data_IF_633751043316
#
_entry.id   IF_633751043316
#
_cell.length_a   1.000
_cell.length_b   1.000
_cell.length_c   1.000
_cell.angle_alpha   90.00
_cell.angle_beta   90.00
_cell.angle_gamma   90.00
#
_symmetry.space_group_name_H-M   'P 1'
#
loop_
_entity.id
_entity.type
_entity.pdbx_description
1 polymer ?
#
# COMPACT_ATOMS: atom_id res chain seq x y z
N UNK A 1 4.23 5.68 -7.43
CA UNK A 1 4.74 5.92 -8.21
C UNK A 1 4.24 7.40 -9.19
N UNK A 2 5.54 7.82 -9.98
CA UNK A 2 5.29 8.78 -11.16
C UNK A 2 5.62 7.55 -12.31
N UNK A 3 5.14 7.89 -13.17
CA UNK A 3 5.71 7.05 -14.40
C UNK A 3 5.23 8.23 -15.52
N UNK A 4 3.61 7.62 -16.69
CA UNK A 4 3.70 9.02 -17.71
C UNK A 4 2.10 9.66 -17.26
N UNK A 5 2.35 9.60 -15.99
CA UNK A 5 1.77 10.95 -15.41
C UNK A 5 2.18 11.35 -13.79
N UNK A 6 1.43 12.85 -13.55
CA UNK A 6 2.05 13.13 -12.19
C UNK A 6 1.55 12.21 -10.92
N UNK A 7 2.32 12.83 -9.94
CA UNK A 7 1.97 12.09 -8.68
C UNK A 7 0.53 12.23 -8.23
N UNK A 8 -0.15 13.54 -8.40
CA UNK A 8 -1.37 13.96 -7.90
C UNK A 8 -2.73 12.95 -8.72
N UNK A 9 -1.83 12.26 -9.84
CA UNK A 9 -3.15 11.35 -10.42
C UNK A 9 -2.63 9.88 -10.25
N UNK A 10 -1.43 9.51 -9.25
CA UNK A 10 -1.49 7.88 -8.90
C UNK A 10 -2.09 8.33 -7.39
N UNK A 11 -2.21 9.06 -6.95
CA UNK A 11 -3.00 9.79 -5.42
C UNK A 11 -4.53 9.12 -5.55
N UNK A 12 -5.43 9.90 -6.70
CA UNK A 12 -5.97 9.46 -7.26
C UNK A 12 -6.49 7.80 -7.73
N UNK A 13 -5.43 7.35 -8.22
CA UNK A 13 -5.14 6.07 -8.93
C UNK A 13 -5.51 5.10 -8.09
N UNK A 14 -4.80 5.26 -6.86
CA UNK A 14 -4.52 4.61 -5.94
C UNK A 14 -6.00 4.56 -4.94
N UNK A 15 -6.20 5.38 -5.11
CA UNK A 15 -7.74 5.46 -4.22
C UNK A 15 -8.83 5.05 -4.63
N UNK A 16 -8.71 4.82 -6.46
CA UNK A 16 -9.93 4.07 -6.97
C UNK A 16 -9.69 2.36 -6.88
N UNK A 17 -8.23 2.24 -6.95
CA UNK A 17 -7.78 0.87 -7.14
C UNK A 17 -8.43 0.45 -5.84
N UNK A 18 -7.89 0.92 -4.23
CA UNK A 18 -8.60 0.55 -3.55
C UNK A 18 -9.54 0.42 -3.24
N UNK A 19 -10.60 1.42 -3.56
CA UNK A 19 -11.77 1.48 -3.42
C UNK A 19 -12.61 0.64 -4.21
N UNK A 20 -12.13 0.02 -5.19
CA UNK A 20 -12.63 -1.27 -6.51
C UNK A 20 -12.43 -2.48 -5.20
N UNK A 21 -11.01 -3.15 -4.97
CA UNK A 21 -10.81 -3.72 -4.57
C UNK A 21 -11.64 -4.36 -3.05
N UNK A 22 -11.53 -3.54 -2.44
CA UNK A 22 -12.21 -3.56 -0.91
C UNK A 22 -13.44 -3.69 -1.18
N UNK A 23 -14.30 -2.69 -2.21
CA UNK A 23 -15.66 -3.38 -2.54
C UNK A 23 -15.98 -4.92 -3.44
N UNK A 24 -15.02 -5.19 -3.84
CA UNK A 24 -14.68 -6.88 -4.70
C UNK A 24 -14.89 -7.79 -3.10
N UNK A 25 -13.48 -7.27 -2.29
CA UNK A 25 -13.54 -8.64 -1.24
C UNK A 25 -15.11 -8.71 -0.53
N UNK A 26 -16.00 -7.98 -0.39
CA UNK A 26 -16.96 -8.41 0.17
C UNK A 26 -18.24 -9.11 -0.66
N UNK A 27 -17.73 -8.77 -1.95
CA UNK A 27 -18.81 -9.97 -2.58
C UNK A 27 -18.14 -11.06 -2.75
N UNK A 28 -16.76 -11.16 -2.78
CA UNK A 28 -16.20 -12.50 -3.00
C UNK A 28 -15.20 -12.75 -1.81
N UNK A 29 -15.26 -13.12 -0.90
CA UNK A 29 -14.45 -13.90 0.51
C UNK A 29 -13.28 -14.62 0.00
N UNK A 30 -13.73 -15.38 -1.12
CA UNK A 30 -11.84 -16.06 -1.45
C UNK A 30 -11.01 -14.52 -2.24
N UNK A 31 -11.65 -13.77 -2.43
CA UNK A 31 -10.21 -12.56 -2.93
C UNK A 31 -9.59 -12.45 -2.13
N UNK A 32 -7.79 -12.73 -2.75
CA UNK A 32 -6.87 -12.32 -1.78
C UNK A 32 -6.12 -11.19 -2.73
N UNK A 33 -5.81 -10.02 -2.14
CA UNK A 33 -5.53 -8.90 -2.89
C UNK A 33 -4.02 -8.37 -2.18
N UNK A 34 -3.12 -8.40 -3.10
CA UNK A 34 -1.88 -7.86 -2.55
C UNK A 34 -1.45 -6.61 -2.99
N UNK A 35 -0.79 -5.70 -2.77
CA UNK A 35 0.05 -4.59 -2.78
C UNK A 35 1.28 -4.23 -1.96
N UNK A 36 2.25 -3.51 -2.67
CA UNK A 36 3.43 -3.83 -2.74
C UNK A 36 4.38 -2.11 -1.28
N UNK A 37 3.25 -1.02 -1.96
CA UNK A 37 4.21 0.12 -1.38
C UNK A 37 3.12 0.66 -0.91
N UNK A 38 4.55 0.22 0.50
CA UNK A 38 3.21 1.91 1.27
C UNK A 38 3.34 3.21 1.41
N UNK A 39 3.94 3.45 0.34
CA UNK A 39 3.59 5.23 -0.18
C UNK A 39 2.14 5.38 -0.72
N UNK A 40 1.66 4.52 -1.49
CA UNK A 40 -0.13 4.08 -2.04
C UNK A 40 -1.15 4.25 -0.97
N UNK A 41 -0.56 3.42 0.26
CA UNK A 41 -1.23 3.25 1.34
C UNK A 41 -1.08 4.71 2.47
N UNK A 42 -0.11 5.01 2.85
CA UNK A 42 0.08 6.79 3.25
C UNK A 42 -1.05 7.10 2.34
N UNK A 43 -0.85 7.67 1.28
CA UNK A 43 -1.30 8.83 0.72
C UNK A 43 -3.33 8.26 0.46
N UNK A 44 -3.68 7.08 0.61
CA UNK A 44 -4.56 7.08 0.73
C UNK A 44 -5.53 6.82 2.43
N UNK A 45 -4.84 6.70 3.39
CA UNK A 45 -5.11 7.11 4.67
C UNK A 45 -4.84 8.77 4.90
N UNK A 46 -4.15 9.03 3.99
CA UNK A 46 -4.20 11.24 4.05
C UNK A 46 -5.42 11.55 3.55
N UNK A 47 -5.40 11.16 2.16
CA UNK A 47 -6.29 12.06 1.08
C UNK A 47 -8.25 11.09 1.17
N UNK A 48 -8.09 9.87 1.44
CA UNK A 48 -9.60 9.17 1.55
C UNK A 48 -9.55 8.34 2.70
N UNK A 49 -9.59 8.69 3.95
CA UNK A 49 -9.87 8.39 5.57
C UNK A 49 -10.89 6.70 5.24
N UNK A 50 -11.93 6.94 4.58
CA UNK A 50 -12.92 6.32 4.67
C UNK A 50 -12.70 5.31 3.89
N UNK A 51 -11.72 5.08 2.95
CA UNK A 51 -10.95 4.36 2.20
C UNK A 51 -10.35 3.00 3.06
N UNK A 52 -9.28 4.09 3.58
CA UNK A 52 -8.25 3.47 4.71
C UNK A 52 -9.07 2.53 5.60
N UNK A 53 -10.07 2.79 6.56
CA UNK A 53 -10.90 2.34 7.21
C UNK A 53 -11.41 0.80 6.57
N UNK A 54 -11.86 0.61 5.36
CA UNK A 54 -12.25 -0.85 3.93
C UNK A 54 -10.77 -1.44 4.40
N UNK A 55 -9.79 -0.82 3.73
CA UNK A 55 -8.03 -1.36 3.94
C UNK A 55 -8.02 -2.11 5.13
N UNK A 56 -7.71 -1.58 6.21
CA UNK A 56 -7.70 -2.19 7.29
C UNK A 56 -9.10 -3.43 7.81
N UNK A 57 -10.21 -3.02 7.65
CA UNK A 57 -11.30 -4.62 7.61
C UNK A 57 -10.64 -5.35 6.87
N UNK A 58 -9.98 -5.13 5.47
CA UNK A 58 -9.95 -6.38 4.55
C UNK A 58 -8.56 -7.24 5.21
N UNK A 59 -7.80 -6.28 5.84
CA UNK A 59 -6.16 -6.28 5.81
C UNK A 59 -6.89 -7.95 7.21
N UNK A 60 -7.72 -7.38 8.12
CA UNK A 60 -7.89 -7.95 9.14
C UNK A 60 -8.91 -9.10 9.04
N UNK A 61 -9.68 -9.30 8.08
CA UNK A 61 -10.56 -10.20 7.10
C UNK A 61 -9.52 -11.31 6.05
N UNK A 62 -8.06 -10.73 6.42
CA UNK A 62 -7.42 -11.88 5.60
C UNK A 62 -7.34 -11.81 3.51
N UNK A 63 -8.45 -10.89 3.78
CA UNK A 63 -8.68 -10.30 2.03
C UNK A 63 -7.30 -9.58 1.25
N UNK A 64 -6.44 -9.02 2.17
CA UNK A 64 -5.43 -8.01 2.11
C UNK A 64 -4.53 -8.19 2.42
N UNK A 65 -3.41 -8.35 1.41
CA UNK A 65 -1.85 -8.39 1.88
C UNK A 65 -0.96 -7.27 1.47
N UNK A 66 -0.34 -6.69 2.73
CA UNK A 66 0.44 -5.64 2.45
C UNK A 66 1.93 -6.89 2.19
N UNK A 67 2.53 -6.28 1.33
CA UNK A 67 3.37 -6.91 0.58
C UNK A 67 5.13 -6.02 0.20
N UNK A 68 6.26 -6.62 0.10
CA UNK A 68 7.21 -6.23 -0.35
C UNK A 68 7.78 -5.51 0.66
N UNK A 69 7.36 -4.68 1.79
CA UNK A 69 7.99 -4.00 2.79
C UNK A 69 8.86 -2.77 2.72
N UNK A 70 9.12 -2.12 1.21
CA UNK A 70 9.63 -0.93 0.68
C UNK A 70 8.46 0.11 0.80
N UNK A 71 9.18 1.29 0.99
CA UNK A 71 8.46 2.55 1.12
C UNK A 71 8.01 2.79 -0.69
N UNK A 72 8.58 2.43 -1.54
CA UNK A 72 8.07 2.44 -3.03
C UNK A 72 9.05 1.32 -3.12
N UNK A 73 8.49 0.92 -4.69
CA UNK A 73 9.60 -0.43 -5.23
C UNK A 73 10.89 0.09 -6.13
N UNK A 74 11.49 0.80 -5.28
CA UNK A 74 12.69 1.41 -5.77
C UNK A 74 13.50 0.45 -7.09
N UNK A 75 14.15 1.32 -7.78
CA UNK A 75 14.75 0.39 -8.58
C UNK A 75 16.35 -0.49 -7.42
N UNK A 76 16.72 -1.35 -7.55
CA UNK A 76 17.79 -2.11 -7.08
C UNK A 76 19.16 -1.64 -7.26
N UNK A 77 20.07 -1.02 -8.53
CA UNK A 77 21.06 -0.72 -9.16
C UNK A 77 21.59 0.79 -8.72
N UNK A 78 20.29 1.79 -8.76
CA UNK A 78 21.39 3.44 -8.61
C UNK A 78 21.29 3.47 -7.10
N UNK A 79 20.32 3.16 -6.35
CA UNK A 79 20.80 3.44 -4.87
C UNK A 79 22.12 3.04 -4.16
N UNK A 80 22.32 3.63 -3.32
CA UNK A 80 23.43 3.19 -2.23
C UNK A 80 22.73 2.22 -1.52
N UNK A 81 23.26 1.33 -0.18
CA UNK A 81 22.99 0.82 0.46
C UNK A 81 22.09 1.49 1.19
N UNK A 82 22.49 2.38 2.23
CA UNK A 82 21.76 3.40 3.01
C UNK A 82 20.27 3.63 2.63
N UNK A 83 20.24 4.18 1.14
CA UNK A 83 19.20 4.32 0.72
C UNK A 83 17.29 2.85 0.77
N UNK A 84 18.50 1.75 0.40
CA UNK A 84 17.53 0.84 0.46
C UNK A 84 17.33 0.24 1.86
N UNK A 85 18.13 0.31 2.53
CA UNK A 85 18.19 -0.06 4.05
C UNK A 85 16.68 1.42 4.81
N UNK A 86 16.78 2.27 4.00
CA UNK A 86 15.49 3.34 4.47
C UNK A 86 14.37 3.01 4.00
N UNK A 87 14.01 2.02 2.26
CA UNK A 87 12.79 1.67 2.42
C UNK A 87 12.52 0.16 2.49
N UNK A 88 13.09 -0.14 3.09
CA UNK A 88 12.34 -1.60 4.11
C UNK A 88 11.86 -1.43 4.99
N UNK A 89 13.51 -0.54 6.03
CA UNK A 89 12.51 0.07 7.20
C UNK A 89 11.71 1.31 7.38
N UNK A 90 11.68 2.24 6.68
CA UNK A 90 10.50 2.60 6.37
C UNK A 90 8.89 2.08 6.33
N UNK A 91 8.65 1.36 5.11
CA UNK A 91 7.79 0.66 4.97
C UNK A 91 7.36 -0.77 5.52
N UNK A 92 8.75 -1.11 6.71
CA UNK A 92 7.99 -2.15 7.43
C UNK A 92 7.44 -1.70 8.34
N UNK A 93 7.87 -0.72 9.09
CA UNK A 93 7.38 0.09 10.65
C UNK A 93 5.98 0.92 9.79
N UNK A 94 5.90 1.50 8.71
CA UNK A 94 4.27 1.54 8.32
C UNK A 94 3.38 0.58 8.18
N UNK A 95 3.78 -0.51 7.91
CA UNK A 95 2.88 -1.56 7.67
C UNK A 95 2.62 -1.97 9.19
N UNK A 96 3.46 -2.04 10.00
CA UNK A 96 3.59 -2.81 11.23
C UNK A 96 2.60 -1.70 12.58
N UNK A 97 2.80 0.04 12.46
CA UNK A 97 2.06 0.64 13.26
C UNK A 97 0.80 1.01 12.79
N UNK A 98 0.39 0.78 11.16
CA UNK A 98 -0.23 1.20 10.89
C UNK A 98 -1.79 0.40 10.90
N UNK A 99 -1.00 -1.24 10.45
CA UNK A 99 -2.04 -2.35 10.12
C UNK A 99 -1.82 -3.73 10.69
N UNK A 100 -0.33 -3.25 11.80
CA UNK A 100 -0.32 -4.87 12.71
C UNK A 100 -0.14 -5.62 11.69
N UNK A 101 0.92 -5.59 10.78
CA UNK A 101 1.38 -6.93 9.74
C UNK A 101 2.75 -6.25 9.64
N UNK A 102 3.18 -7.33 10.65
CA UNK A 102 4.80 -7.44 9.79
C UNK A 102 5.15 -8.41 8.39
N UNK A 103 5.64 -7.44 6.99
CA UNK A 103 6.11 -7.87 5.96
C UNK A 103 7.65 -8.61 5.67
#
# INVERSE_FOLDING_TARGET
>A
SAWLWPLRETVRKASRTFANVTALARDYPELVFACSQAQQYAWVKEHQPHIWERIKEAVAAGQWSPVGSMWVESDANMPGGEALARQLVHGKRFFEEELGVET
#
